data_IF_541442349155
#
_entry.id   IF_541442349155
#
_cell.length_a   1.000
_cell.length_b   1.000
_cell.length_c   1.000
_cell.angle_alpha   90.00
_cell.angle_beta   90.00
_cell.angle_gamma   90.00
#
_symmetry.space_group_name_H-M   'P 1'
#
loop_
_entity.id
_entity.type
_entity.pdbx_description
1 polymer ?
#
# COMPACT_ATOMS: atom_id res chain seq x y z
N UNK A 1 12.23 13.98 -4.04
CA UNK A 1 11.22 15.08 -3.53
C UNK A 1 11.81 15.45 -2.12
N UNK A 2 12.38 16.74 -1.86
CA UNK A 2 12.49 17.19 -0.13
C UNK A 2 11.47 16.93 0.85
N UNK A 3 12.47 16.56 1.78
CA UNK A 3 11.59 15.70 3.32
C UNK A 3 11.15 17.37 3.54
N UNK A 4 9.44 16.88 4.17
CA UNK A 4 8.92 18.35 4.29
C UNK A 4 9.38 18.47 5.72
N UNK A 5 9.55 20.12 5.89
CA UNK A 5 9.89 20.33 7.14
C UNK A 5 9.13 21.72 7.63
N UNK A 6 8.49 21.77 8.79
CA UNK A 6 7.68 22.67 9.40
C UNK A 6 8.39 23.15 10.38
N UNK A 7 8.64 24.45 10.56
CA UNK A 7 9.29 25.21 11.34
C UNK A 7 7.91 25.87 12.58
N UNK A 8 7.74 25.73 13.76
CA UNK A 8 6.88 26.01 14.18
C UNK A 8 6.81 27.38 14.83
N UNK A 9 5.65 28.36 14.80
CA UNK A 9 6.12 29.91 15.00
C UNK A 9 4.84 30.15 16.22
N UNK A 10 3.88 29.56 16.59
CA UNK A 10 3.55 29.24 17.62
C UNK A 10 2.18 28.10 18.20
N UNK A 11 2.55 27.58 19.29
CA UNK A 11 1.14 26.42 20.11
C UNK A 11 -0.06 27.44 20.27
N UNK A 12 -1.00 27.01 19.46
CA UNK A 12 -2.38 28.03 19.59
C UNK A 12 -3.13 27.27 21.14
N UNK A 13 -3.33 26.31 20.46
CA UNK A 13 -3.88 24.91 21.64
C UNK A 13 -3.35 24.05 21.61
N UNK A 14 -3.26 22.89 23.21
CA UNK A 14 -2.91 21.92 23.14
C UNK A 14 -3.47 21.52 24.37
N UNK A 15 -2.79 19.89 24.41
CA UNK A 15 -3.98 18.98 25.26
C UNK A 15 -3.37 17.31 25.02
N UNK A 16 -3.34 16.27 25.64
CA UNK A 16 -3.49 15.13 26.07
C UNK A 16 -3.37 14.37 24.75
N UNK A 17 -4.15 15.07 23.58
CA UNK A 17 -4.48 14.76 22.54
C UNK A 17 -3.86 15.15 20.87
N UNK A 18 -3.71 16.15 21.27
CA UNK A 18 -2.82 17.11 20.35
C UNK A 18 -2.87 18.58 20.64
N UNK A 19 -3.27 19.17 19.65
CA UNK A 19 -3.05 20.79 19.25
C UNK A 19 -2.88 21.74 18.22
N UNK A 20 -2.85 22.73 17.94
CA UNK A 20 -3.37 23.57 16.72
C UNK A 20 -1.96 24.34 17.06
N UNK A 21 -1.22 24.25 15.95
CA UNK A 21 0.23 25.31 15.55
C UNK A 21 0.14 26.05 14.35
N UNK A 22 0.24 27.75 14.55
CA UNK A 22 0.86 27.86 13.62
C UNK A 22 2.46 27.55 12.98
N UNK A 23 2.62 27.05 11.50
CA UNK A 23 4.09 26.51 11.24
C UNK A 23 4.48 27.65 9.78
N UNK A 24 5.46 27.53 9.69
CA UNK A 24 6.01 27.55 7.89
C UNK A 24 6.47 26.38 7.67
N UNK A 25 6.36 26.61 6.54
CA UNK A 25 7.16 25.10 5.32
C UNK A 25 8.39 25.56 5.15
N UNK A 26 9.50 25.27 5.55
CA UNK A 26 10.86 25.69 5.28
C UNK A 26 11.43 24.69 4.69
N UNK A 27 11.20 23.56 4.03
CA UNK A 27 11.40 22.52 3.37
C UNK A 27 10.31 21.60 2.50
N UNK A 28 10.46 20.78 1.47
CA UNK A 28 9.41 20.15 1.35
C UNK A 28 7.89 20.25 1.54
N UNK A 29 7.18 19.46 0.51
CA UNK A 29 5.67 19.21 0.81
C UNK A 29 5.16 18.89 1.68
N UNK A 30 3.96 19.76 3.10
CA UNK A 30 3.88 19.26 4.11
C UNK A 30 2.56 18.92 3.39
N UNK A 31 1.86 17.49 3.50
CA UNK A 31 0.61 16.66 3.29
C UNK A 31 -0.18 16.23 4.72
N UNK A 32 -1.38 17.00 4.77
CA UNK A 32 -2.38 16.07 5.54
C UNK A 32 -2.15 14.23 5.92
N UNK A 33 -2.28 13.63 7.27
CA UNK A 33 -1.78 12.54 6.89
C UNK A 33 0.15 12.20 6.85
N UNK A 34 0.70 13.06 7.35
CA UNK A 34 2.46 12.93 7.69
C UNK A 34 2.61 13.66 9.24
N UNK A 35 3.71 12.57 9.02
CA UNK A 35 3.93 12.20 10.41
C UNK A 35 5.41 12.92 10.29
N UNK A 36 5.13 13.89 11.90
CA UNK A 36 6.74 14.59 11.79
C UNK A 36 7.03 13.93 12.93
N UNK A 37 8.48 14.60 13.20
CA UNK A 37 9.34 14.67 14.55
C UNK A 37 10.14 15.55 14.88
N UNK A 38 10.28 16.20 15.77
CA UNK A 38 10.69 16.95 16.88
C UNK A 38 11.58 16.71 18.32
N UNK A 39 12.62 16.31 18.12
CA UNK A 39 13.89 15.70 19.20
C UNK A 39 13.72 14.74 19.68
N UNK A 40 12.78 13.40 18.86
CA UNK A 40 12.72 11.91 18.93
C UNK A 40 11.10 12.10 19.03
N UNK A 41 10.21 12.54 19.55
CA UNK A 41 9.04 12.76 19.69
C UNK A 41 8.34 12.79 18.37
N UNK A 42 7.29 12.01 17.99
CA UNK A 42 6.32 11.95 16.90
C UNK A 42 4.74 12.49 17.25
N UNK A 43 4.73 13.01 15.95
CA UNK A 43 3.19 14.24 15.86
C UNK A 43 2.66 13.73 14.65
N UNK A 44 1.44 13.49 14.05
CA UNK A 44 0.42 13.05 13.34
C UNK A 44 0.10 14.47 12.77
N UNK A 45 0.27 14.97 11.23
CA UNK A 45 -0.24 16.28 10.78
C UNK A 45 -1.70 15.84 10.42
N UNK A 46 -3.13 16.07 11.09
CA UNK A 46 -4.24 15.79 10.57
C UNK A 46 -4.59 16.62 10.09
N UNK A 47 -4.59 18.08 10.33
CA UNK A 47 -5.24 18.95 9.13
C UNK A 47 -4.32 20.29 8.61
N UNK A 48 -4.25 20.65 7.47
CA UNK A 48 -3.80 21.79 6.93
C UNK A 48 -5.00 22.96 6.62
N UNK A 49 -4.64 23.97 6.88
CA UNK A 49 -5.26 25.40 6.89
C UNK A 49 -4.50 26.43 6.44
N UNK A 50 -4.95 26.77 5.52
CA UNK A 50 -3.81 27.97 5.05
C UNK A 50 -5.05 28.49 3.98
N UNK A 51 -4.74 30.45 4.31
CA UNK A 51 -5.50 31.10 4.20
C UNK A 51 -7.11 31.42 4.31
N UNK A 52 -7.21 30.71 5.64
CA UNK A 52 -8.54 31.13 6.04
C UNK A 52 -9.41 29.38 5.61
N UNK A 53 -8.69 28.80 5.11
CA UNK A 53 -9.63 27.36 4.14
C UNK A 53 -8.31 26.25 4.56
N UNK A 54 -9.14 25.03 4.36
CA UNK A 54 -8.94 24.11 5.07
C UNK A 54 -8.17 23.92 3.06
N UNK A 55 -7.22 23.05 3.25
CA UNK A 55 -5.83 22.64 2.51
C UNK A 55 -5.76 21.13 2.51
N UNK A 56 -5.31 19.82 1.45
CA UNK A 56 -4.83 18.63 1.25
C UNK A 56 -3.24 18.86 1.84
N UNK A 57 -2.52 19.98 1.06
CA UNK A 57 -1.09 20.12 1.11
C UNK A 57 -0.77 21.43 1.26
N UNK A 58 0.31 22.16 1.82
CA UNK A 58 1.19 23.06 1.76
C UNK A 58 2.84 23.33 1.32
N UNK A 59 3.03 24.03 0.88
CA UNK A 59 4.30 23.87 0.01
C UNK A 59 5.43 25.55 0.94
N UNK A 60 6.67 25.19 0.84
CA UNK A 60 8.04 26.10 1.06
C UNK A 60 7.24 27.38 0.24
N UNK A 61 7.16 28.82 0.75
CA UNK A 61 7.90 29.11 2.11
C UNK A 61 6.73 29.59 2.98
N UNK A 62 5.07 28.98 2.85
CA UNK A 62 4.00 29.65 3.25
C UNK A 62 4.01 28.78 4.40
N UNK A 63 3.04 30.06 5.22
CA UNK A 63 2.46 29.79 6.58
C UNK A 63 1.07 29.02 6.89
N UNK A 64 1.19 28.01 7.07
CA UNK A 64 -0.29 27.45 7.66
C UNK A 64 -0.74 27.47 9.08
N UNK A 65 -2.18 27.13 9.46
CA UNK A 65 -1.92 26.63 10.51
C UNK A 65 -2.59 24.75 10.14
N UNK A 66 -2.01 24.41 11.62
CA UNK A 66 -1.82 22.78 11.25
C UNK A 66 -2.52 22.35 12.39
N UNK A 67 -3.37 21.16 12.60
CA UNK A 67 -3.89 20.20 13.51
C UNK A 67 -2.74 19.68 13.90
N UNK A 68 -2.00 19.04 15.11
CA UNK A 68 -1.26 17.92 15.24
C UNK A 68 -1.82 17.29 16.03
N UNK A 69 -1.40 15.67 16.01
CA UNK A 69 -1.83 14.46 17.00
C UNK A 69 -0.72 14.35 17.84
N UNK A 70 -0.80 13.75 18.92
CA UNK A 70 -0.33 13.29 20.07
C UNK A 70 0.21 14.26 21.42
N UNK A 71 0.24 14.04 22.21
CA UNK A 71 0.14 14.64 23.56
C UNK A 71 1.58 15.54 23.60
N UNK A 72 2.27 15.55 23.13
CA UNK A 72 3.46 16.15 23.08
C UNK A 72 3.63 17.21 22.02
N UNK A 73 2.34 17.71 21.79
CA UNK A 73 1.83 19.27 20.97
C UNK A 73 2.35 20.50 22.26
N UNK A 74 1.57 20.08 23.21
CA UNK A 74 2.24 21.14 24.66
C UNK A 74 3.31 21.57 24.72
N UNK A 75 4.62 20.37 24.01
CA UNK A 75 5.62 20.57 24.69
C UNK A 75 6.37 21.59 23.23
N UNK A 76 6.00 21.94 22.32
CA UNK A 76 6.42 22.43 21.06
C UNK A 76 6.91 23.56 21.67
N UNK A 77 7.90 23.99 21.02
CA UNK A 77 8.61 25.28 21.48
C UNK A 77 8.25 26.73 19.65
N UNK A 78 8.57 27.50 19.94
CA UNK A 78 8.88 28.96 18.46
C UNK A 78 10.15 28.30 18.20
N UNK A 79 10.21 28.30 17.40
CA UNK A 79 11.65 28.28 16.55
C UNK A 79 11.80 26.81 15.99
N UNK A 80 11.21 25.95 16.57
CA UNK A 80 11.37 24.09 16.77
C UNK A 80 11.07 23.47 15.28
N UNK A 81 11.79 22.89 14.39
CA UNK A 81 11.54 22.24 13.10
C UNK A 81 11.48 20.86 13.25
N UNK A 82 9.61 20.66 12.91
CA UNK A 82 9.56 19.53 12.78
C UNK A 82 10.23 18.66 11.33
N UNK A 83 11.07 17.87 11.17
CA UNK A 83 10.93 16.96 9.95
C UNK A 83 10.20 15.98 10.00
N UNK A 84 9.10 15.83 8.50
CA UNK A 84 8.43 15.12 8.50
C UNK A 84 9.01 13.29 8.00
N UNK A 85 8.81 12.68 9.21
CA UNK A 85 9.30 11.33 8.77
C UNK A 85 8.74 10.53 8.26
N UNK A 86 9.23 10.14 6.62
CA UNK A 86 8.80 9.34 5.58
C UNK A 86 7.84 8.15 6.54
N UNK A 87 7.14 7.32 6.03
CA UNK A 87 6.82 6.47 6.19
C UNK A 87 7.53 5.30 6.35
N UNK A 88 8.56 5.70 6.08
CA UNK A 88 10.18 4.81 6.14
C UNK A 88 10.46 4.79 8.07
N UNK A 89 10.28 5.84 8.14
CA UNK A 89 10.57 6.07 9.46
C UNK A 89 10.28 5.35 10.76
N UNK A 90 8.64 4.95 10.53
CA UNK A 90 8.88 3.45 11.49
C UNK A 90 10.08 2.28 11.18
N UNK A 91 10.66 1.45 12.10
CA UNK A 91 11.60 0.97 12.05
C UNK A 91 10.82 -0.37 11.56
N UNK A 92 11.06 -1.49 10.30
CA UNK A 92 10.24 -2.36 10.11
C UNK A 92 9.77 -3.28 11.23
N UNK A 93 10.62 -3.40 12.27
CA UNK A 93 10.51 -3.97 13.73
C UNK A 93 9.34 -3.24 14.11
N UNK A 94 9.12 -2.07 14.03
CA UNK A 94 7.79 -0.91 15.09
C UNK A 94 6.77 -1.72 13.96
N UNK A 95 6.87 -1.63 12.57
CA UNK A 95 5.50 -1.85 11.47
C UNK A 95 5.21 -3.08 11.79
N UNK A 96 5.61 -4.04 12.10
CA UNK A 96 5.63 -6.00 12.34
C UNK A 96 4.81 -5.96 13.81
N UNK A 97 5.25 -5.39 14.29
CA UNK A 97 4.97 -5.02 15.53
C UNK A 97 3.59 -4.56 16.31
N UNK A 98 3.26 -3.31 15.34
CA UNK A 98 1.66 -2.53 15.07
C UNK A 98 1.09 -3.70 14.34
N UNK A 99 1.55 -3.73 13.21
CA UNK A 99 0.55 -5.15 12.24
C UNK A 99 0.09 -6.36 13.27
N UNK A 100 0.80 -6.85 14.32
CA UNK A 100 0.66 -7.78 14.97
C UNK A 100 -0.72 -7.15 16.25
N UNK A 101 -0.61 -6.40 16.54
CA UNK A 101 -2.24 -6.13 17.30
C UNK A 101 -3.23 -5.82 16.41
N UNK A 102 -3.70 -6.10 15.32
CA UNK A 102 -4.74 -5.69 14.65
C UNK A 102 -5.24 -4.12 14.36
N UNK A 103 -4.30 -2.99 14.75
CA UNK A 103 -4.81 -2.00 15.42
C UNK A 103 -6.13 -0.89 14.00
N UNK A 104 -7.11 -0.43 14.84
CA UNK A 104 -8.03 0.28 13.89
C UNK A 104 -7.40 1.10 13.07
N UNK A 105 -7.99 1.38 11.42
CA UNK A 105 -7.57 2.15 10.18
C UNK A 105 -7.38 3.31 10.46
N UNK A 106 -7.72 4.08 12.08
CA UNK A 106 -7.96 5.64 12.34
C UNK A 106 -6.96 5.99 12.42
N UNK A 107 -5.45 5.28 12.90
CA UNK A 107 -4.60 5.69 13.40
C UNK A 107 -3.30 5.44 12.13
N UNK A 108 -2.24 6.30 12.45
CA UNK A 108 -1.32 5.88 11.77
C UNK A 108 -0.42 4.44 11.68
N UNK A 109 0.45 3.77 10.68
CA UNK A 109 0.07 4.34 9.35
C UNK A 109 -1.26 4.16 8.12
N UNK A 110 -1.52 4.96 7.77
CA UNK A 110 -2.36 4.97 7.19
C UNK A 110 -2.14 3.55 6.00
N UNK A 111 -3.69 2.98 5.12
CA UNK A 111 -3.20 1.56 4.61
C UNK A 111 -2.63 1.69 3.42
N UNK A 112 -3.29 3.08 2.48
CA UNK A 112 -3.05 3.24 1.16
C UNK A 112 -1.34 3.67 1.29
N UNK A 113 -0.46 4.62 2.28
CA UNK A 113 0.89 5.04 1.81
C UNK A 113 1.94 3.77 2.56
N UNK A 114 1.14 2.89 3.30
CA UNK A 114 2.10 1.80 4.12
C UNK A 114 1.99 0.67 2.81
N UNK A 115 0.95 0.40 2.29
CA UNK A 115 1.10 -0.46 1.08
C UNK A 115 1.98 0.24 -0.18
N UNK A 116 2.30 1.42 -0.50
CA UNK A 116 3.25 1.77 -1.50
C UNK A 116 4.40 2.03 -0.83
N UNK A 117 4.56 2.47 0.53
CA UNK A 117 6.10 1.78 0.97
C UNK A 117 6.66 0.77 0.84
N UNK A 118 5.55 -0.59 1.01
CA UNK A 118 6.39 -1.44 1.42
C UNK A 118 6.57 -2.37 0.61
N UNK A 119 5.45 -1.65 -0.78
CA UNK A 119 5.49 -2.38 -2.14
C UNK A 119 7.30 -1.75 -2.46
N UNK A 120 6.95 -0.98 -2.51
CA UNK A 120 8.51 0.02 -3.28
C UNK A 120 9.90 -0.57 -2.24
N UNK A 121 9.72 -0.90 -0.95
CA UNK A 121 10.54 -1.93 -0.22
C UNK A 121 11.16 -2.93 -0.54
N UNK A 122 10.10 -3.96 -0.57
CA UNK A 122 10.02 -5.34 -1.30
C UNK A 122 11.19 -5.39 -2.83
N UNK A 123 10.55 -4.58 -3.48
CA UNK A 123 11.24 -4.43 -4.64
C UNK A 123 12.58 -3.85 -4.51
N UNK A 124 13.05 -2.94 -3.34
CA UNK A 124 14.23 -2.56 -3.46
C UNK A 124 15.39 -3.43 -3.48
N UNK A 125 16.52 -3.83 -4.35
CA UNK A 125 17.56 -4.81 -4.20
C UNK A 125 18.85 -4.12 -3.59
N UNK A 126 18.50 -2.69 -3.28
CA UNK A 126 19.82 -2.51 -2.13
C UNK A 126 19.54 -3.15 -0.53
N UNK A 127 18.41 -3.69 -0.66
CA UNK A 127 17.92 -4.31 0.73
C UNK A 127 18.29 -5.37 0.96
N UNK A 128 18.73 -6.75 2.06
CA UNK A 128 18.81 -7.90 2.44
C UNK A 128 17.65 -8.62 2.20
N UNK A 129 17.76 -9.70 1.39
CA UNK A 129 16.34 -10.51 0.96
C UNK A 129 15.31 -10.71 2.34
N UNK A 130 16.21 -11.18 3.49
CA UNK A 130 15.38 -11.38 4.78
C UNK A 130 14.15 -9.91 5.22
N UNK A 131 15.49 -8.78 4.84
CA UNK A 131 14.32 -7.35 4.92
C UNK A 131 13.12 -7.32 3.88
N UNK A 132 13.27 -7.66 2.95
CA UNK A 132 12.56 -7.82 1.87
C UNK A 132 11.36 -8.75 1.78
N UNK A 133 11.67 -9.88 2.38
CA UNK A 133 10.71 -10.72 2.50
C UNK A 133 9.72 -10.13 3.64
N UNK A 134 10.10 -9.31 5.42
CA UNK A 134 9.38 -8.67 5.89
C UNK A 134 8.69 -7.67 5.38
N UNK A 135 9.19 -6.94 4.46
CA UNK A 135 8.31 -5.90 3.52
C UNK A 135 7.54 -6.32 2.81
N UNK A 136 7.35 -7.69 2.36
CA UNK A 136 6.52 -8.52 1.71
C UNK A 136 5.37 -8.86 2.84
N UNK A 137 5.69 -9.39 3.86
CA UNK A 137 4.72 -9.54 5.05
C UNK A 137 4.13 -8.04 4.76
N UNK A 138 4.76 -6.88 5.08
CA UNK A 138 3.82 -5.75 5.39
C UNK A 138 3.06 -5.17 4.05
N UNK A 139 3.52 -5.38 2.98
CA UNK A 139 2.63 -5.61 2.22
C UNK A 139 1.84 -6.23 2.33
N UNK A 140 1.49 -7.26 2.17
CA UNK A 140 0.05 -8.27 2.25
C UNK A 140 -0.55 -7.49 3.52
N UNK A 141 -0.31 -7.26 4.40
CA UNK A 141 -1.39 -6.91 5.50
C UNK A 141 -1.29 -5.44 5.80
N UNK A 142 -0.99 -4.55 4.47
CA UNK A 142 -1.67 -3.60 4.20
C UNK A 142 -2.48 -3.39 3.17
N UNK A 143 -2.37 -4.27 2.13
CA UNK A 143 -3.15 -4.83 1.14
C UNK A 143 -4.70 -5.43 1.76
N UNK A 144 -4.60 -6.46 2.65
CA UNK A 144 -5.80 -6.52 3.25
C UNK A 144 -6.49 -5.62 3.99
N UNK A 145 -5.71 -4.17 4.39
CA UNK A 145 -6.77 -3.12 5.18
C UNK A 145 -7.00 -2.04 4.26
N UNK A 146 -6.39 -1.75 2.72
CA UNK A 146 -6.86 -0.68 2.16
C UNK A 146 -8.15 -1.38 1.65
N UNK A 147 -8.92 0.10 1.71
CA UNK A 147 -10.45 -0.17 0.88
C UNK A 147 -10.55 -0.21 -0.55
N UNK A 148 -10.88 -1.55 -0.92
CA UNK A 148 -11.23 -1.70 -2.68
C UNK A 148 -12.30 -1.68 -2.95
N UNK A 149 -12.52 -1.49 -3.99
CA UNK A 149 -13.86 -1.41 -4.68
C UNK A 149 -14.68 -2.74 -4.27
N UNK A 150 -14.14 -4.01 -5.05
CA UNK A 150 -14.51 -4.94 -4.80
C UNK A 150 -13.42 -6.42 -4.62
N UNK A 151 -13.33 -7.56 -3.94
CA UNK A 151 -12.64 -8.58 -3.82
C UNK A 151 -11.75 -8.86 -5.10
N UNK A 152 -11.95 -8.53 -6.18
CA UNK A 152 -11.43 -9.15 -7.66
C UNK A 152 -10.31 -8.03 -7.68
N UNK A 153 -10.34 -6.58 -6.85
CA UNK A 153 -9.09 -5.86 -7.07
C UNK A 153 -8.68 -5.97 -6.32
N UNK A 154 -8.95 -6.23 -4.82
CA UNK A 154 -8.28 -6.48 -3.84
C UNK A 154 -6.93 -8.14 -3.97
N UNK A 155 -7.39 -8.94 -4.83
CA UNK A 155 -6.94 -10.06 -5.37
C UNK A 155 -6.05 -10.05 -6.40
N UNK A 156 -6.12 -9.09 -7.05
CA UNK A 156 -5.25 -8.95 -8.31
C UNK A 156 -3.66 -8.09 -7.58
N UNK A 157 -4.35 -7.39 -6.42
CA UNK A 157 -2.65 -6.96 -5.91
C UNK A 157 -2.29 -8.16 -4.88
N UNK A 158 -3.54 -8.72 -3.78
CA UNK A 158 -2.44 -9.44 -3.24
C UNK A 158 -2.01 -10.22 -3.86
N UNK A 159 -2.17 -10.99 -4.93
CA UNK A 159 -1.53 -11.72 -6.07
C UNK A 159 -0.41 -11.44 -6.90
N UNK A 160 -0.54 -10.20 -6.97
CA UNK A 160 0.92 -9.11 -7.70
C UNK A 160 1.90 -9.66 -6.61
N UNK A 161 1.93 -8.95 -4.78
CA UNK A 161 2.76 -9.27 -3.80
C UNK A 161 3.04 -10.62 -3.50
N UNK A 162 2.24 -11.87 -4.05
CA UNK A 162 2.62 -13.19 -3.29
C UNK A 162 3.25 -13.33 -4.70
N UNK A 163 2.72 -13.18 -5.65
CA UNK A 163 3.95 -13.83 -6.77
C UNK A 163 5.05 -13.31 -6.98
N UNK A 164 5.26 -12.14 -7.13
CA UNK A 164 6.66 -11.30 -7.01
C UNK A 164 7.41 -12.06 -5.96
N UNK A 165 6.95 -12.54 -4.58
CA UNK A 165 7.39 -13.10 -3.11
C UNK A 165 7.97 -14.31 -4.24
N UNK A 166 7.13 -15.26 -4.07
CA UNK A 166 7.51 -16.77 -4.64
C UNK A 166 8.78 -16.76 -5.96
N UNK A 167 8.20 -15.90 -7.35
CA UNK A 167 9.61 -15.61 -7.93
C UNK A 167 10.40 -15.47 -7.44
N UNK A 168 10.74 -14.63 -6.79
CA UNK A 168 12.27 -14.08 -6.45
C UNK A 168 12.85 -14.69 -5.07
N UNK A 169 12.00 -15.37 -4.35
CA UNK A 169 12.63 -15.86 -2.99
C UNK A 169 12.32 -17.60 -3.08
N UNK A 170 11.46 -18.05 -4.27
CA UNK A 170 11.14 -19.44 -4.48
C UNK A 170 10.17 -19.84 -3.29
N UNK A 171 9.67 -21.04 -3.32
CA UNK A 171 9.01 -21.49 -2.74
C UNK A 171 8.96 -22.02 -1.20
N UNK A 172 8.20 -21.53 -0.16
CA UNK A 172 8.57 -21.79 1.09
C UNK A 172 8.77 -20.33 1.46
N UNK A 173 10.61 -19.62 1.48
CA UNK A 173 10.14 -18.12 2.08
C UNK A 173 8.95 -16.84 1.55
N UNK A 174 9.20 -17.27 0.06
CA UNK A 174 7.96 -16.10 -0.52
C UNK A 174 6.79 -16.72 -0.60
N UNK A 175 6.29 -18.25 -0.21
CA UNK A 175 5.29 -18.34 -0.26
C UNK A 175 4.45 -19.96 -0.94
N UNK A 176 3.59 -20.49 -0.80
CA UNK A 176 3.06 -21.66 -1.35
C UNK A 176 2.37 -21.12 -2.46
N UNK A 177 2.94 -21.75 -3.46
CA UNK A 177 2.58 -21.27 -5.68
C UNK A 177 1.42 -22.04 -5.11
N UNK A 178 0.74 -23.00 -5.04
CA UNK A 178 -0.74 -24.11 -4.83
C UNK A 178 -1.38 -23.03 -4.17
N UNK A 179 -0.82 -22.41 -3.21
CA UNK A 179 -2.23 -21.47 -2.45
C UNK A 179 -2.20 -20.17 -3.31
N UNK A 180 -1.45 -19.69 -3.72
CA UNK A 180 -1.37 -18.94 -4.69
C UNK A 180 -2.29 -19.16 -5.72
N UNK A 181 -2.36 -20.28 -6.70
CA UNK A 181 -3.02 -20.62 -7.66
C UNK A 181 -4.34 -20.81 -7.22
N UNK A 182 -4.54 -21.10 -5.63
CA UNK A 182 -6.16 -21.73 -5.60
C UNK A 182 -6.89 -20.32 -5.16
N UNK A 183 -5.92 -19.24 -4.40
CA UNK A 183 -6.75 -18.05 -4.31
C UNK A 183 -7.24 -17.48 -5.61
N UNK A 184 -6.01 -17.02 -6.40
CA UNK A 184 -6.43 -16.56 -7.72
C UNK A 184 -7.38 -17.22 -8.27
N UNK A 185 -7.61 -18.25 -8.75
CA UNK A 185 -8.50 -19.10 -9.51
C UNK A 185 -10.12 -19.04 -8.90
N UNK A 186 -10.10 -18.83 -7.17
CA UNK A 186 -11.43 -18.47 -6.77
C UNK A 186 -11.91 -17.14 -7.16
N UNK A 187 -11.01 -16.61 -7.51
CA UNK A 187 -11.88 -14.97 -7.81
C UNK A 187 -12.27 -14.98 -8.99
N UNK A 188 -12.08 -16.11 -9.85
CA UNK A 188 -12.48 -16.23 -11.77
C UNK A 188 -13.52 -17.04 -11.24
N UNK A 189 -14.94 -16.16 -11.53
CA UNK A 189 -16.44 -16.08 -12.08
C UNK A 189 -16.57 -17.33 -13.24
N UNK A 190 -15.62 -17.59 -13.97
CA UNK A 190 -16.14 -18.12 -15.01
C UNK A 190 -15.24 -18.97 -15.40
N UNK A 191 -15.23 -20.17 -16.63
CA UNK A 191 -14.98 -21.16 -16.74
C UNK A 191 -13.92 -20.92 -17.84
N UNK A 192 -12.69 -21.83 -18.24
CA UNK A 192 -11.56 -21.15 -18.93
C UNK A 192 -12.79 -21.15 -20.30
N UNK A 193 -13.35 -22.10 -20.38
CA UNK A 193 -14.33 -22.19 -22.15
C UNK A 193 -15.14 -21.60 -22.47
N UNK A 194 -15.87 -20.69 -21.09
CA UNK A 194 -17.28 -19.56 -21.58
C UNK A 194 -16.16 -18.31 -21.25
N UNK A 195 -14.89 -18.04 -20.69
CA UNK A 195 -14.01 -16.87 -20.55
C UNK A 195 -13.73 -16.65 -22.25
N UNK A 196 -13.27 -18.21 -22.95
CA UNK A 196 -12.49 -18.26 -24.15
C UNK A 196 -14.14 -17.88 -25.32
N UNK A 197 -15.04 -18.22 -25.27
CA UNK A 197 -16.15 -17.90 -26.11
C UNK A 197 -16.61 -15.96 -26.03
N UNK A 198 -16.91 -15.42 -24.79
CA UNK A 198 -16.58 -14.21 -24.36
C UNK A 198 -15.45 -13.43 -25.17
N UNK A 199 -14.54 -14.27 -24.77
CA UNK A 199 -13.16 -13.19 -25.88
C UNK A 199 -13.37 -13.43 -27.26
N UNK A 200 -13.95 -14.76 -27.93
CA UNK A 200 -14.18 -14.38 -29.31
C UNK A 200 -14.85 -13.28 -29.83
N UNK A 201 -15.45 -12.84 -28.86
CA UNK A 201 -16.75 -11.41 -29.51
C UNK A 201 -16.76 -10.58 -28.91
N UNK A 202 -15.34 -10.26 -27.62
CA UNK A 202 -15.81 -9.40 -26.70
C UNK A 202 -15.47 -7.60 -27.42
N UNK A 203 -15.50 -7.71 -28.62
CA UNK A 203 -15.82 -6.13 -29.12
C UNK A 203 -17.47 -5.75 -28.96
N UNK A 204 -18.13 -6.32 -28.95
CA UNK A 204 -19.88 -6.23 -29.04
C UNK A 204 -20.32 -6.66 -27.71
N UNK A 205 -19.43 -7.46 -26.94
CA UNK A 205 -20.05 -7.15 -25.26
C UNK A 205 -19.75 -6.18 -24.60
N UNK A 206 -21.13 -6.13 -23.33
CA UNK A 206 -21.53 -4.77 -23.30
C UNK A 206 -19.92 -4.81 -21.89
N UNK A 207 -19.89 -3.39 -21.58
CA UNK A 207 -18.44 -2.67 -20.67
C UNK A 207 -18.16 -3.72 -19.77
N UNK A 208 -19.42 -4.05 -19.17
CA UNK A 208 -19.13 -4.34 -18.06
C UNK A 208 -18.69 -6.13 -18.13
N UNK A 209 -19.18 -6.58 -19.04
CA UNK A 209 -17.81 -8.20 -19.30
C UNK A 209 -16.54 -7.97 -19.97
N UNK A 210 -16.56 -7.06 -20.56
CA UNK A 210 -15.26 -6.21 -21.02
C UNK A 210 -14.05 -6.01 -19.90
N UNK A 211 -14.66 -5.41 -19.02
CA UNK A 211 -14.25 -5.10 -17.77
C UNK A 211 -13.79 -6.36 -16.73
N UNK A 212 -14.86 -7.34 -16.96
CA UNK A 212 -14.76 -8.79 -16.59
C UNK A 212 -13.15 -9.08 -16.91
N UNK A 213 -13.66 -9.72 -18.24
CA UNK A 213 -12.32 -10.34 -19.10
C UNK A 213 -10.90 -9.91 -18.64
N UNK A 214 -10.96 -8.15 -18.60
CA UNK A 214 -9.48 -7.49 -18.45
C UNK A 214 -9.03 -8.06 -16.71
N UNK A 215 -10.16 -8.01 -15.95
CA UNK A 215 -9.61 -8.02 -14.85
C UNK A 215 -9.10 -9.84 -14.71
N UNK A 216 -9.97 -10.62 -15.23
CA UNK A 216 -9.29 -11.64 -15.32
C UNK A 216 -7.72 -12.17 -16.09
N UNK A 217 -7.40 -11.32 -17.41
CA UNK A 217 -6.12 -11.20 -17.70
C UNK A 217 -4.87 -10.66 -16.91
N UNK A 218 -5.86 -9.45 -16.12
CA UNK A 218 -4.24 -8.99 -14.85
C UNK A 218 -4.06 -10.15 -14.16
N UNK A 219 -4.83 -11.04 -13.54
CA UNK A 219 -4.77 -12.35 -12.36
C UNK A 219 -3.60 -13.09 -13.27
N UNK A 220 -3.62 -13.40 -14.32
CA UNK A 220 -2.92 -14.51 -15.36
C UNK A 220 -1.34 -14.40 -15.12
N UNK A 221 -0.71 -13.41 -15.52
CA UNK A 221 0.71 -13.17 -15.33
C UNK A 221 1.02 -14.20 -13.52
N UNK A 222 0.60 -13.40 -12.40
CA UNK A 222 1.17 -14.08 -11.25
C UNK A 222 0.84 -15.75 -11.30
N UNK A 223 -0.05 -16.27 -11.98
CA UNK A 223 -0.10 -17.77 -11.82
C UNK A 223 0.71 -18.26 -12.55
N UNK A 224 1.39 -17.79 -13.60
CA UNK A 224 2.03 -18.39 -14.85
C UNK A 224 3.35 -18.24 -14.39
N UNK A 225 3.92 -16.88 -13.65
CA UNK A 225 5.10 -17.26 -12.87
C UNK A 225 5.32 -17.72 -12.07
N UNK A 226 4.13 -18.51 -11.26
CA UNK A 226 4.51 -19.80 -9.95
C UNK A 226 4.20 -21.26 -10.67
N UNK A 227 3.82 -20.85 -11.89
CA UNK A 227 3.26 -22.64 -12.65
C UNK A 227 5.24 -23.68 -12.26
N UNK A 228 5.62 -22.92 -12.60
CA UNK A 228 6.77 -23.54 -12.55
C UNK A 228 7.34 -24.50 -11.43
N UNK A 229 6.77 -24.27 -10.31
CA UNK A 229 6.70 -24.67 -9.08
C UNK A 229 5.54 -25.35 -8.53
N UNK A 230 4.95 -25.70 -9.29
CA UNK A 230 3.78 -26.82 -8.83
C UNK A 230 4.04 -28.44 -9.37
N UNK A 231 4.01 -29.31 -7.90
CA UNK A 231 4.21 -30.72 -8.62
C UNK A 231 3.91 -30.82 -9.91
N UNK A 232 4.29 -31.58 -10.66
CA UNK A 232 4.63 -32.35 -11.94
C UNK A 232 2.81 -32.81 -12.25
N UNK A 233 2.21 -33.61 -10.95
CA UNK A 233 0.82 -34.47 -11.18
C UNK A 233 -0.10 -33.33 -10.23
N UNK A 234 0.05 -32.23 -9.96
CA UNK A 234 -0.76 -30.87 -9.22
C UNK A 234 -1.88 -30.86 -10.19
N UNK A 235 -3.03 -31.13 -10.03
CA UNK A 235 -4.17 -30.48 -11.18
C UNK A 235 -4.24 -29.55 -11.24
N UNK A 236 -4.10 -28.62 -10.31
CA UNK A 236 -3.63 -26.94 -10.59
C UNK A 236 -3.01 -26.66 -11.86
N UNK A 237 -2.10 -27.43 -12.07
CA UNK A 237 -1.52 -27.43 -13.38
C UNK A 237 -1.82 -27.48 -14.60
N UNK A 238 -2.92 -28.35 -14.69
CA UNK A 238 -3.96 -27.83 -15.88
C UNK A 238 -5.02 -26.90 -15.94
N UNK A 239 -5.25 -26.68 -14.29
CA UNK A 239 -6.14 -25.57 -14.26
C UNK A 239 -5.36 -24.18 -15.04
N UNK A 240 -3.68 -24.09 -14.31
CA UNK A 240 -3.43 -22.65 -14.62
C UNK A 240 -3.08 -23.07 -16.17
N UNK A 241 -2.47 -24.01 -16.93
CA UNK A 241 -2.17 -24.00 -18.67
C UNK A 241 -3.30 -23.85 -19.30
N UNK A 242 -4.51 -23.95 -18.92
CA UNK A 242 -5.86 -23.74 -19.52
C UNK A 242 -6.27 -22.34 -19.61
N UNK A 243 -5.83 -21.67 -18.08
CA UNK A 243 -6.08 -19.99 -18.34
C UNK A 243 -4.58 -19.67 -18.81
N UNK A 244 -3.37 -19.86 -18.65
CA UNK A 244 -2.47 -19.10 -19.50
C UNK A 244 -2.63 -19.00 -20.98
N UNK A 245 -2.80 -20.42 -21.61
CA UNK A 245 -3.14 -20.65 -22.89
C UNK A 245 -4.72 -19.71 -23.28
N UNK A 246 -5.18 -18.88 -22.91
CA UNK A 246 -5.92 -17.85 -22.79
C UNK A 246 -5.81 -16.73 -22.96
N UNK A 247 -4.80 -16.36 -22.10
CA UNK A 247 -4.47 -15.30 -21.62
C UNK A 247 -4.27 -14.23 -23.49
N UNK A 248 -3.44 -14.02 -24.23
CA UNK A 248 -2.88 -13.40 -25.21
C UNK A 248 -4.64 -13.39 -25.99
N UNK A 249 -5.78 -14.20 -25.93
CA UNK A 249 -7.21 -13.61 -26.47
C UNK A 249 -8.01 -12.94 -25.67
N UNK A 250 -7.78 -12.72 -23.96
CA UNK A 250 -8.21 -11.56 -23.64
C UNK A 250 -7.90 -10.16 -23.62
N UNK A 251 -9.34 -9.41 -23.61
CA UNK A 251 -8.97 -7.85 -24.35
C UNK A 251 -7.97 -7.13 -23.48
#
# INVERSE_FOLDING_TARGET
MPIAELQVYSVEEADVSGGVCVVRVVGGTARAGQVYTAGGLRLGLARIEAWGAPRDFVDPPHAARVHLTGPMVALLSRGQVLTCVPPAGHALDDLETWLATDPPLREEPHPGPLRALAVARMHDESLPDAVRLRWGRVALAAVARVEHRDAVERGVERAAVRGYLIERFGPGPGGDPAELCREVLALIDLTPARAAAEARVWRDLPRERILRLRRIKNLLPWMTLVRAHLAADDPLRAAVDAWTALAPRLP
#
